data_IF_411070981876
#
_entry.id   IF_411070981876
#
_cell.length_a   1.000
_cell.length_b   1.000
_cell.length_c   1.000
_cell.angle_alpha   90.00
_cell.angle_beta   90.00
_cell.angle_gamma   90.00
#
_symmetry.space_group_name_H-M   'P 1'
#
loop_
_entity.id
_entity.type
_entity.pdbx_description
1 polymer ?
#
# COMPACT_ATOMS: atom_id res chain seq x y z
N UNK A 1 -12.54 2.26 3.56
CA UNK A 1 -11.27 1.97 3.30
C UNK A 1 -9.99 3.07 2.84
N UNK A 2 -9.71 2.97 1.84
CA UNK A 2 -9.03 3.82 1.20
C UNK A 2 -8.92 5.44 1.57
N UNK A 3 -9.77 5.86 1.36
CA UNK A 3 -10.29 7.47 1.61
C UNK A 3 -9.90 7.58 3.29
N UNK A 4 -10.18 6.78 4.77
CA UNK A 4 -9.63 6.56 5.70
C UNK A 4 -7.83 6.66 5.51
N UNK A 5 -7.64 5.62 5.71
CA UNK A 5 -6.11 5.53 5.30
C UNK A 5 -5.45 6.36 5.15
N UNK A 6 -6.00 6.93 3.50
CA UNK A 6 -5.39 8.24 3.15
C UNK A 6 -5.23 9.70 4.21
N UNK A 7 -6.46 9.70 4.41
CA UNK A 7 -6.60 11.28 5.31
C UNK A 7 -6.05 10.82 7.12
N UNK A 8 -6.07 9.74 7.61
CA UNK A 8 -4.47 8.46 8.58
C UNK A 8 -3.68 9.18 8.27
N UNK A 9 -2.77 8.72 6.99
CA UNK A 9 -1.51 9.16 6.47
C UNK A 9 -1.19 10.46 6.16
N UNK A 10 -2.31 11.71 6.22
CA UNK A 10 -1.99 12.88 5.55
C UNK A 10 -1.80 13.60 6.96
N UNK A 11 -2.62 13.40 7.97
CA UNK A 11 -2.30 13.58 9.41
C UNK A 11 -1.23 13.09 10.16
N UNK A 12 -0.14 12.56 9.49
CA UNK A 12 1.06 12.08 10.41
C UNK A 12 2.26 13.10 10.14
N UNK A 13 2.75 13.20 10.97
CA UNK A 13 3.80 14.43 11.15
C UNK A 13 4.71 13.55 10.53
N UNK A 14 6.38 14.48 10.05
CA UNK A 14 7.32 13.88 9.39
C UNK A 14 7.68 12.50 10.42
N UNK A 15 8.11 12.79 11.83
CA UNK A 15 9.07 12.18 12.63
C UNK A 15 7.33 10.57 12.86
N UNK A 16 6.70 10.78 12.17
CA UNK A 16 5.32 9.77 12.64
C UNK A 16 5.91 8.74 11.44
N UNK A 17 6.26 9.16 10.32
CA UNK A 17 6.49 8.23 9.08
C UNK A 17 7.46 7.26 9.52
N UNK A 18 8.35 7.49 10.95
CA UNK A 18 9.56 6.58 11.20
C UNK A 18 9.09 5.61 12.12
N UNK A 19 7.95 5.35 12.61
CA UNK A 19 7.39 4.63 13.54
C UNK A 19 7.18 3.31 13.05
N UNK A 20 7.76 2.49 13.79
CA UNK A 20 7.93 1.25 13.52
C UNK A 20 7.15 0.18 13.83
N UNK A 21 6.16 -0.65 13.25
CA UNK A 21 5.63 -2.10 13.52
C UNK A 21 5.60 -3.06 13.27
N UNK A 22 5.64 -4.14 13.74
CA UNK A 22 5.79 -5.79 13.24
C UNK A 22 4.10 -6.26 12.59
N UNK A 23 4.35 -6.48 11.29
CA UNK A 23 3.13 -7.31 11.01
C UNK A 23 3.72 -8.98 10.96
N UNK A 24 2.59 -10.07 10.95
CA UNK A 24 3.31 -11.45 10.62
C UNK A 24 3.56 -11.59 9.60
N UNK A 25 3.48 -10.99 8.32
CA UNK A 25 3.74 -11.45 6.93
C UNK A 25 4.89 -10.32 6.47
N UNK A 26 5.44 -9.57 7.19
CA UNK A 26 6.25 -8.72 6.46
C UNK A 26 7.18 -8.36 7.08
N UNK A 27 7.38 -8.76 8.85
CA UNK A 27 8.47 -8.67 9.75
C UNK A 27 7.94 -7.18 10.33
N UNK A 28 9.36 -6.43 10.71
CA UNK A 28 9.30 -5.14 11.23
C UNK A 28 9.66 -4.34 9.87
N UNK A 29 8.62 -3.01 10.33
CA UNK A 29 9.22 -2.00 8.90
C UNK A 29 8.32 -0.78 9.84
N UNK A 30 8.85 0.70 9.31
CA UNK A 30 8.43 1.21 9.27
C UNK A 30 6.72 1.79 8.73
N UNK A 31 6.42 2.92 9.16
CA UNK A 31 4.92 3.19 8.71
C UNK A 31 5.33 3.28 6.88
N UNK A 32 6.28 4.37 6.94
CA UNK A 32 6.60 4.72 5.48
C UNK A 32 7.17 3.45 4.46
N UNK A 33 7.66 2.62 4.79
CA UNK A 33 8.26 1.56 4.53
C UNK A 33 6.99 0.26 3.73
N UNK A 34 6.17 0.54 5.18
CA UNK A 34 4.84 -0.06 4.63
C UNK A 34 3.63 0.42 3.60
N UNK A 35 3.64 1.67 4.10
CA UNK A 35 2.54 2.60 3.09
C UNK A 35 3.41 2.40 1.61
N UNK A 36 4.37 2.64 1.24
CA UNK A 36 5.03 2.44 -0.07
C UNK A 36 5.00 0.73 -0.70
N UNK A 37 5.33 0.16 0.16
CA UNK A 37 4.64 -1.55 -0.26
C UNK A 37 3.38 -1.31 -0.93
N UNK A 38 1.90 -0.90 -0.26
CA UNK A 38 0.97 -1.13 -0.35
C UNK A 38 0.83 0.00 -1.47
N UNK A 39 1.15 0.93 -2.20
CA UNK A 39 1.44 1.43 -3.27
C UNK A 39 1.84 0.33 -3.98
N UNK A 40 3.09 0.24 -4.47
CA UNK A 40 3.35 -0.77 -5.24
C UNK A 40 2.93 -1.85 -5.22
N UNK A 41 2.02 -2.42 -4.60
CA UNK A 41 1.03 -3.80 -4.81
C UNK A 41 -0.18 -3.41 -5.21
N UNK A 42 -0.66 -2.24 -4.75
CA UNK A 42 -2.06 -1.40 -5.84
C UNK A 42 -1.58 -1.60 -6.89
N UNK A 43 -0.76 -0.71 -8.28
CA UNK A 43 -0.13 -0.54 -8.51
C UNK A 43 0.17 -2.21 -9.97
N UNK A 44 0.81 -3.21 -8.73
CA UNK A 44 0.98 -4.67 -9.16
C UNK A 44 -0.99 -5.01 -9.56
N UNK A 45 -1.56 -4.60 -8.67
CA UNK A 45 -3.09 -6.09 -9.30
C UNK A 45 -3.77 -4.84 -10.40
N UNK A 46 -3.54 -3.35 -10.05
CA UNK A 46 -4.29 -2.97 -11.34
C UNK A 46 -3.43 -3.29 -12.79
N UNK A 47 -2.18 -3.79 -13.22
CA UNK A 47 -1.39 -4.25 -13.97
C UNK A 47 -2.51 -5.50 -14.15
N UNK A 48 -2.37 -6.55 -13.31
CA UNK A 48 -3.20 -7.89 -13.38
C UNK A 48 -4.58 -8.04 -13.95
N UNK A 49 -4.96 -6.96 -13.31
CA UNK A 49 -6.88 -6.96 -14.03
C UNK A 49 -7.06 -6.13 -15.19
N UNK A 50 -5.55 -5.39 -15.82
CA UNK A 50 -5.62 -4.82 -16.95
C UNK A 50 -5.40 -5.68 -18.09
N UNK A 51 -4.01 -6.94 -17.56
CA UNK A 51 -3.86 -7.95 -18.47
C UNK A 51 -5.05 -9.12 -18.36
N UNK A 52 -5.61 -9.51 -17.30
CA UNK A 52 -7.00 -10.49 -17.22
C UNK A 52 -7.93 -9.87 -18.41
N UNK A 53 -8.35 -8.28 -18.02
CA UNK A 53 -9.72 -8.15 -18.72
C UNK A 53 -9.46 -8.00 -20.57
N UNK A 54 -7.97 -8.05 -20.72
CA UNK A 54 -7.26 -8.21 -21.75
C UNK A 54 -7.64 -9.38 -22.56
N UNK A 55 -7.34 -10.77 -22.19
CA UNK A 55 -7.46 -12.14 -22.32
C UNK A 55 -8.93 -12.49 -22.16
N UNK A 56 -9.56 -12.18 -21.45
CA UNK A 56 -11.17 -12.57 -21.18
C UNK A 56 -12.39 -11.54 -21.99
N UNK A 57 -11.39 -10.64 -22.97
CA UNK A 57 -12.45 -9.56 -24.12
C UNK A 57 -12.30 -10.47 -25.58
N UNK A 58 -11.38 -11.54 -25.34
CA UNK A 58 -10.84 -12.34 -26.65
C UNK A 58 -11.84 -13.52 -26.67
#
# INVERSE_FOLDING_TARGET
MRRQTVAFLESLGEADWQRIGTTPTRGTLTIEAYTRYLVDHDLEHLSQLEATRAIVAT
#
